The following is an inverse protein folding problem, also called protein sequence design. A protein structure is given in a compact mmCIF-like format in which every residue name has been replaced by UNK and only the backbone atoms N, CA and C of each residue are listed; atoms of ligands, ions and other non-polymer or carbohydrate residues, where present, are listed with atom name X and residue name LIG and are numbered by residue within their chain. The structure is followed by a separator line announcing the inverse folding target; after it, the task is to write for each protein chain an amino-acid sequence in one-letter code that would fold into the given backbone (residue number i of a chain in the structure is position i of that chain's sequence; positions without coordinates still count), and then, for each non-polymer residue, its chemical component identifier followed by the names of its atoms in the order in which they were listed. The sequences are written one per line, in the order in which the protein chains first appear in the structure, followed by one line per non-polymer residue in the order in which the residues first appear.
data_IF_434962588155
#
_entry.id   IF_434962588155
#
_cell.length_a   1.000
_cell.length_b   1.000
_cell.length_c   1.000
_cell.angle_alpha   90.00
_cell.angle_beta   90.00
_cell.angle_gamma   90.00
#
_symmetry.space_group_name_H-M   'P 1'
#
loop_
_entity.id
_entity.type
_entity.pdbx_description
1 polymer ?
#
# COMPACT_ATOMS: atom_id res chain seq x y z
N UNK A 1 3.86 -13.20 -0.71
CA UNK A 1 4.56 -13.48 -1.92
C UNK A 1 5.21 -12.14 -2.23
N UNK A 2 6.52 -11.70 -1.79
CA UNK A 2 6.91 -10.52 -2.46
C UNK A 2 8.27 -10.67 -3.55
N UNK A 3 7.93 -9.77 -4.09
CA UNK A 3 8.57 -9.56 -5.49
C UNK A 3 9.52 -9.27 -5.81
N UNK A 4 10.64 -10.15 -6.80
CA UNK A 4 11.41 -9.49 -7.09
C UNK A 4 11.59 -8.55 -8.54
N UNK A 5 12.18 -7.14 -7.58
CA UNK A 5 12.92 -5.99 -8.66
C UNK A 5 13.86 -6.42 -9.31
N UNK A 6 14.12 -7.26 -10.24
CA UNK A 6 15.61 -7.59 -10.38
C UNK A 6 15.75 -6.24 -11.99
N UNK A 7 16.44 -5.04 -11.10
CA UNK A 7 16.96 -4.10 -11.45
C UNK A 7 17.89 -4.03 -12.95
N UNK A 8 17.21 -3.98 -13.71
CA UNK A 8 17.57 -4.18 -15.40
C UNK A 8 17.58 -2.78 -15.62
N UNK A 9 18.18 -2.28 -15.41
CA UNK A 9 18.85 -0.77 -15.97
C UNK A 9 19.22 -0.74 -17.09
N UNK A 10 18.62 -0.20 -18.34
CA UNK A 10 18.69 0.18 -20.15
C UNK A 10 20.00 0.70 -20.19
N UNK A 11 21.13 0.51 -20.98
CA UNK A 11 22.66 0.83 -20.92
C UNK A 11 22.83 1.87 -21.32
N UNK A 12 22.28 2.64 -21.77
CA UNK A 12 22.81 4.15 -23.00
C UNK A 12 22.40 5.19 -22.02
N UNK A 13 22.52 5.41 -21.13
CA UNK A 13 22.36 7.31 -20.32
C UNK A 13 22.44 7.34 -19.32
N UNK A 14 22.91 5.90 -18.09
CA UNK A 14 23.76 5.99 -16.51
C UNK A 14 24.65 5.60 -16.38
N UNK A 15 25.70 5.65 -15.22
CA UNK A 15 26.61 5.05 -15.09
C UNK A 15 26.07 3.85 -13.83
N UNK A 16 26.62 2.72 -13.96
CA UNK A 16 26.51 1.78 -13.23
C UNK A 16 25.94 1.91 -11.45
N UNK A 17 24.54 1.88 -11.53
CA UNK A 17 24.50 1.99 -10.04
C UNK A 17 24.54 0.59 -9.20
N UNK A 18 25.30 0.64 -8.13
CA UNK A 18 25.50 -0.48 -7.50
C UNK A 18 24.23 -0.13 -6.39
N UNK A 19 23.38 -1.33 -6.67
CA UNK A 19 21.97 -1.53 -5.79
C UNK A 19 22.57 -3.17 -4.96
N UNK A 20 22.71 -2.66 -4.02
CA UNK A 20 22.98 -3.79 -2.76
C UNK A 20 21.57 -4.39 -2.21
N UNK A 21 20.40 -5.10 -2.45
CA UNK A 21 19.87 -5.35 -1.94
C UNK A 21 20.14 -6.81 -0.52
N UNK A 22 19.62 -5.84 0.68
CA UNK A 22 19.55 -6.97 1.64
C UNK A 22 18.42 -7.40 2.15
N UNK A 23 18.24 -8.55 2.26
CA UNK A 23 16.99 -9.40 2.73
C UNK A 23 17.23 -9.23 3.91
N UNK A 24 16.82 -8.82 5.13
CA UNK A 24 17.11 -9.04 6.28
C UNK A 24 16.00 -10.37 6.75
N UNK A 25 16.63 -11.83 6.86
CA UNK A 25 15.46 -12.76 7.47
C UNK A 25 16.21 -13.00 8.62
N UNK A 26 15.59 -12.25 9.58
CA UNK A 26 15.55 -12.44 11.48
C UNK A 26 16.29 -13.98 11.43
N UNK A 27 17.30 -14.37 11.87
CA UNK A 27 17.78 -15.15 12.33
C UNK A 27 17.37 -15.04 14.07
N UNK A 28 17.14 -16.66 14.56
CA UNK A 28 17.82 -17.30 15.92
C UNK A 28 17.75 -18.83 15.44
N UNK A 29 19.04 -19.18 15.80
CA UNK A 29 19.51 -20.35 15.75
C UNK A 29 18.32 -21.66 16.26
N UNK A 30 18.95 -23.03 15.24
CA UNK A 30 18.79 -24.39 15.30
C UNK A 30 17.75 -24.73 16.60
N UNK A 31 16.61 -25.79 15.39
CA UNK A 31 15.90 -26.94 16.03
C UNK A 31 14.63 -26.73 15.67
N UNK A 32 13.83 -26.65 14.63
CA UNK A 32 12.38 -27.32 14.83
C UNK A 32 11.01 -26.40 14.58
N UNK A 33 10.57 -26.73 13.93
CA UNK A 33 8.48 -25.92 13.37
C UNK A 33 8.58 -24.47 12.72
N UNK A 34 8.57 -24.82 11.67
CA UNK A 34 8.16 -23.85 10.54
C UNK A 34 6.58 -23.09 11.10
N UNK A 35 6.72 -22.01 11.42
CA UNK A 35 5.49 -21.22 11.75
C UNK A 35 5.62 -19.91 11.37
N UNK A 36 4.84 -19.17 10.21
CA UNK A 36 4.96 -18.23 9.44
C UNK A 36 5.90 -16.46 9.67
N UNK A 37 7.18 -16.47 8.77
CA UNK A 37 7.57 -15.89 8.93
C UNK A 37 7.38 -14.28 8.08
N UNK A 38 7.67 -13.16 8.87
CA UNK A 38 7.39 -11.95 8.19
C UNK A 38 8.97 -11.75 7.52
N UNK A 39 8.57 -11.22 6.21
CA UNK A 39 10.05 -11.36 5.26
C UNK A 39 10.52 -9.56 5.04
N UNK A 40 11.37 -8.74 6.24
CA UNK A 40 11.94 -7.75 5.74
C UNK A 40 12.53 -7.60 3.99
N UNK A 41 12.35 -6.58 3.50
CA UNK A 41 13.05 -6.53 2.26
C UNK A 41 14.06 -5.01 2.82
N UNK A 42 15.31 -5.16 2.54
CA UNK A 42 15.77 -3.48 2.66
C UNK A 42 16.47 -3.77 1.48
N UNK A 43 16.12 -2.40 0.68
CA UNK A 43 17.23 -2.27 -0.69
C UNK A 43 18.42 -1.07 -0.96
N UNK A 44 19.50 -1.15 -0.55
CA UNK A 44 20.49 -0.02 -0.62
C UNK A 44 20.80 0.24 -2.13
N UNK A 45 20.59 1.55 -1.82
CA UNK A 45 21.45 2.34 -3.42
C UNK A 45 22.45 2.92 -2.90
N UNK A 46 23.53 2.84 -3.17
CA UNK A 46 24.84 4.00 -2.87
C UNK A 46 25.02 4.74 -3.93
N UNK A 47 24.65 5.75 -4.28
CA UNK A 47 24.73 6.77 -5.31
C UNK A 47 25.86 8.01 -5.13
N UNK A 48 27.27 7.98 -5.85
CA UNK A 48 28.31 9.26 -5.61
C UNK A 48 28.85 9.09 -4.21
N UNK A 49 28.61 8.45 -3.28
CA UNK A 49 29.26 8.46 -2.26
C UNK A 49 28.46 9.25 -1.17
N UNK A 50 26.88 9.30 -1.36
CA UNK A 50 25.75 9.38 -0.67
C UNK A 50 24.89 8.16 -0.88
N UNK A 51 24.57 7.39 0.67
CA UNK A 51 23.99 6.37 0.69
C UNK A 51 22.13 6.61 0.84
N UNK A 52 21.45 6.28 -0.47
CA UNK A 52 20.75 6.41 -0.36
C UNK A 52 19.59 4.63 -0.18
N UNK A 53 18.82 5.07 0.79
CA UNK A 53 18.02 3.90 1.66
C UNK A 53 17.06 3.77 1.33
N UNK A 54 16.57 2.36 1.19
CA UNK A 54 14.95 2.06 0.14
C UNK A 54 14.58 1.00 1.33
N UNK A 55 13.44 1.32 2.41
CA UNK A 55 12.86 0.25 3.12
C UNK A 55 11.46 0.04 2.75
N UNK A 56 11.15 -1.06 2.69
CA UNK A 56 9.61 -1.33 2.64
C UNK A 56 9.39 -2.65 3.56
N UNK A 57 8.70 -3.04 4.41
CA UNK A 57 8.25 -3.73 5.47
C UNK A 57 6.65 -4.04 5.82
N UNK A 58 6.75 -4.87 6.97
CA UNK A 58 5.25 -5.33 7.08
C UNK A 58 4.49 -4.22 7.87
N UNK A 59 4.89 -3.59 9.01
CA UNK A 59 4.55 -3.05 10.30
C UNK A 59 5.42 -1.81 10.61
N UNK A 60 4.76 -1.01 11.08
CA UNK A 60 5.15 0.37 11.52
C UNK A 60 6.05 -0.23 12.62
N UNK A 61 5.90 -1.41 13.27
CA UNK A 61 7.09 -1.81 14.34
C UNK A 61 8.58 -2.20 13.30
N UNK A 62 8.38 -2.92 12.40
CA UNK A 62 9.34 -3.18 11.43
C UNK A 62 10.22 -1.77 11.32
N UNK A 63 9.24 -0.92 10.79
CA UNK A 63 10.11 0.57 10.67
C UNK A 63 11.11 0.84 11.63
N UNK A 64 10.07 1.36 12.84
CA UNK A 64 10.89 1.41 14.07
C UNK A 64 12.20 1.15 13.74
N UNK A 65 12.29 -0.71 14.06
CA UNK A 65 13.23 -1.29 14.08
C UNK A 65 14.40 -1.62 13.22
N UNK A 66 14.00 -1.71 11.82
CA UNK A 66 14.73 -1.29 10.58
C UNK A 66 15.58 0.11 10.73
N UNK A 67 14.84 1.39 11.01
CA UNK A 67 15.77 2.90 10.63
C UNK A 67 16.15 3.24 11.93
N UNK A 68 15.21 3.33 13.07
CA UNK A 68 15.92 3.66 14.62
C UNK A 68 16.48 2.69 15.46
N UNK A 69 16.33 1.22 15.10
CA UNK A 69 16.85 0.41 15.97
C UNK A 69 18.77 0.77 16.00
N UNK A 70 19.71 -0.18 17.55
CA UNK A 70 20.54 0.31 17.82
C UNK A 70 21.15 0.00 16.14
N UNK A 71 21.00 -0.92 15.61
CA UNK A 71 21.46 -1.17 14.70
C UNK A 71 20.68 -0.92 13.30
N UNK A 72 20.09 -0.25 13.35
CA UNK A 72 19.17 0.39 12.29
C UNK A 72 19.80 1.05 11.25
N UNK A 73 19.20 1.19 9.97
CA UNK A 73 19.99 2.27 8.87
C UNK A 73 20.43 3.29 9.37
N UNK A 74 19.77 4.27 9.98
CA UNK A 74 20.05 5.69 10.45
C UNK A 74 21.31 5.79 11.41
N UNK A 75 21.58 4.36 11.77
CA UNK A 75 23.27 4.63 12.72
C UNK A 75 23.94 4.27 11.80
N UNK A 76 24.14 4.01 10.64
CA UNK A 76 24.90 3.65 9.72
C UNK A 76 24.78 5.00 8.56
N UNK A 77 24.28 5.89 8.38
CA UNK A 77 24.05 6.41 7.70
C UNK A 77 24.57 7.87 7.70
N UNK A 78 25.97 8.27 6.36
CA UNK A 78 26.52 9.60 6.78
C UNK A 78 25.79 10.67 6.31
N UNK A 79 26.43 11.81 7.21
CA UNK A 79 25.84 13.38 6.66
C UNK A 79 25.13 13.73 5.01
N UNK A 80 24.36 13.84 4.26
CA UNK A 80 23.86 14.06 3.21
C UNK A 80 22.89 12.62 2.95
N UNK A 81 22.96 11.97 3.35
CA UNK A 81 22.61 10.60 2.85
C UNK A 81 20.83 10.61 3.23
N UNK A 82 20.16 9.84 2.46
CA UNK A 82 18.54 9.34 2.33
C UNK A 82 17.77 8.29 2.94
N UNK A 83 17.12 8.22 3.31
CA UNK A 83 16.14 7.21 3.86
C UNK A 83 15.13 7.44 3.28
N UNK A 84 14.28 6.28 2.59
CA UNK A 84 13.00 6.84 1.37
C UNK A 84 12.64 5.42 2.33
N UNK A 85 11.51 5.83 2.96
CA UNK A 85 10.59 4.46 3.82
C UNK A 85 9.49 4.26 2.51
N UNK A 86 8.85 3.13 2.16
CA UNK A 86 7.60 2.83 1.15
C UNK A 86 7.23 1.73 2.11
N UNK A 87 7.23 1.69 3.43
CA UNK A 87 6.06 1.10 4.13
C UNK A 87 4.92 2.10 4.29
N UNK A 88 3.97 1.10 4.70
CA UNK A 88 2.49 1.91 5.03
C UNK A 88 2.37 1.94 6.61
N UNK A 89 2.81 2.76 6.95
CA UNK A 89 3.10 3.46 8.41
C UNK A 89 2.57 4.36 8.78
N UNK A 90 2.73 4.77 10.54
CA UNK A 90 2.15 5.53 11.53
C UNK A 90 2.66 7.21 10.91
N UNK A 91 2.02 8.18 10.55
CA UNK A 91 2.29 9.20 9.82
C UNK A 91 3.33 10.17 11.31
N UNK A 92 2.60 9.85 12.17
CA UNK A 92 3.89 10.37 13.72
C UNK A 92 5.00 9.30 13.34
N UNK A 93 5.62 8.28 13.33
CA UNK A 93 6.49 7.50 13.17
C UNK A 93 7.44 8.04 12.08
N UNK A 94 7.01 8.45 10.60
CA UNK A 94 7.23 9.25 9.78
C UNK A 94 8.16 10.33 10.41
N UNK A 95 7.38 11.07 10.97
CA UNK A 95 7.72 12.46 11.32
C UNK A 95 9.00 12.60 12.49
N UNK A 96 8.95 11.27 13.48
CA UNK A 96 9.72 10.83 14.11
C UNK A 96 11.56 10.52 14.06
N UNK A 97 11.02 9.83 12.78
CA UNK A 97 11.86 9.06 11.48
C UNK A 97 12.61 10.35 11.13
N UNK A 98 12.41 11.60 10.76
CA UNK A 98 12.32 13.21 10.10
C UNK A 98 13.23 13.78 11.23
N UNK A 99 12.50 14.07 12.23
CA UNK A 99 13.37 14.64 13.58
C UNK A 99 15.02 13.97 14.13
N UNK A 100 14.79 12.80 13.72
CA UNK A 100 16.19 11.78 14.18
C UNK A 100 17.14 11.81 13.32
N UNK A 101 16.94 11.55 12.04
CA UNK A 101 17.53 11.94 10.65
C UNK A 101 18.13 13.17 10.68
N UNK A 102 17.46 14.64 10.85
CA UNK A 102 17.87 15.91 10.40
C UNK A 102 19.19 16.34 11.80
N UNK A 103 19.08 15.62 12.69
CA UNK A 103 19.91 15.89 13.78
C UNK A 103 21.29 15.58 13.56
N UNK A 104 21.41 14.04 12.64
CA UNK A 104 22.71 13.75 11.68
C UNK A 104 23.13 14.49 10.54
N UNK A 105 22.56 15.39 9.94
CA UNK A 105 22.27 15.67 8.96
C UNK A 105 21.99 14.80 7.45
N UNK A 106 21.39 13.74 7.88
CA UNK A 106 20.37 12.85 6.72
C UNK A 106 18.87 13.21 6.62
N UNK A 107 19.06 13.30 5.32
CA UNK A 107 17.00 13.78 4.85
C UNK A 107 16.47 12.15 5.06
N UNK A 108 15.04 12.08 5.60
CA UNK A 108 13.85 11.06 5.19
C UNK A 108 12.84 11.55 4.42
N UNK A 109 12.21 10.50 3.80
CA UNK A 109 11.22 10.36 2.70
C UNK A 109 10.52 9.56 3.30
N UNK A 110 9.43 10.14 3.91
CA UNK A 110 7.92 8.85 3.54
C UNK A 110 7.46 9.09 2.49
N UNK A 111 6.97 8.00 1.99
CA UNK A 111 5.90 7.35 1.09
C UNK A 111 5.70 6.39 0.77
N UNK A 112 4.15 6.68 0.42
CA UNK A 112 3.93 4.94 -0.03
C UNK A 112 3.01 4.88 -1.19
N UNK A 113 3.80 3.78 -1.83
CA UNK A 113 3.02 2.94 -3.07
C UNK A 113 2.11 2.73 -3.00
N UNK A 114 1.26 2.85 -4.05
CA UNK A 114 -0.06 3.02 -4.16
C UNK A 114 -0.25 2.47 -5.96
N UNK A 115 -0.93 1.32 -6.45
CA UNK A 115 -1.27 1.49 -7.82
C UNK A 115 -2.57 2.06 -7.97
N UNK A 116 -2.89 2.76 -8.77
CA UNK A 116 -3.96 3.18 -9.61
C UNK A 116 -3.66 3.82 -10.43
N UNK A 117 -4.29 3.36 -11.74
CA UNK A 117 -4.49 3.87 -12.99
C UNK A 117 -5.10 5.29 -12.82
N UNK A 118 -4.77 6.44 -12.73
CA UNK A 118 -5.19 8.24 -13.11
C UNK A 118 -4.61 7.81 -14.45
N UNK A 119 -5.49 8.12 -15.22
CA UNK A 119 -5.73 8.65 -16.44
C UNK A 119 -6.40 9.93 -16.44
N UNK A 120 -5.75 11.23 -16.75
CA UNK A 120 -5.61 12.46 -16.85
C UNK A 120 -6.21 12.07 -18.33
N UNK A 121 -7.64 12.30 -18.28
CA UNK A 121 -8.37 12.71 -19.42
C UNK A 121 -8.23 12.96 -20.83
N UNK A 122 -7.80 11.58 -21.57
CA UNK A 122 -7.44 11.94 -23.20
C UNK A 122 -8.30 10.72 -23.93
N UNK A 123 -9.00 11.14 -24.82
CA UNK A 123 -9.76 10.24 -25.82
C UNK A 123 -9.18 8.83 -26.12
N UNK A 124 -8.32 8.31 -25.56
CA UNK A 124 -7.63 6.71 -26.03
C UNK A 124 -8.87 5.88 -25.34
N UNK A 125 -9.38 4.61 -26.64
CA UNK A 125 -9.91 3.23 -26.29
C UNK A 125 -8.91 2.07 -26.89
N UNK A 126 -8.27 1.79 -25.50
CA UNK A 126 -8.11 0.71 -25.82
C UNK A 126 -7.52 -0.22 -24.60
N UNK A 127 -8.28 -1.01 -24.20
CA UNK A 127 -8.36 -2.24 -23.06
C UNK A 127 -6.59 -2.80 -22.85
N UNK A 128 -6.36 -3.06 -21.58
CA UNK A 128 -5.96 -3.50 -20.28
C UNK A 128 -5.03 -3.12 -19.63
N UNK A 129 -5.14 -3.35 -18.27
CA UNK A 129 -4.69 -3.63 -17.16
C UNK A 129 -5.40 -4.44 -16.08
N UNK A 130 -5.76 -5.57 -15.82
CA UNK A 130 -6.12 -6.07 -15.30
C UNK A 130 -5.35 -5.93 -13.32
N UNK A 131 -6.16 -5.81 -12.15
CA UNK A 131 -5.38 -5.89 -10.74
C UNK A 131 -4.99 -4.47 -10.48
N UNK A 132 -5.78 -3.75 -9.73
CA UNK A 132 -5.11 -3.04 -8.54
C UNK A 132 -4.00 -4.13 -7.94
N UNK A 133 -3.01 -3.75 -7.04
CA UNK A 133 -3.31 -2.56 -6.25
C UNK A 133 -1.75 -3.16 -5.10
N UNK A 134 -0.62 -3.79 -5.85
CA UNK A 134 0.70 -3.73 -4.99
C UNK A 134 1.44 -4.48 -5.66
N UNK A 135 1.40 -5.69 -6.03
CA UNK A 135 2.05 -6.44 -6.36
C UNK A 135 2.46 -6.66 -8.09
N UNK A 136 1.05 -6.29 -8.61
CA UNK A 136 1.61 -6.28 -10.20
C UNK A 136 2.02 -4.73 -10.80
N UNK A 137 0.97 -4.06 -10.25
CA UNK A 137 1.71 -2.35 -10.71
C UNK A 137 3.55 -2.18 -10.00
N UNK A 138 3.74 -2.93 -9.01
CA UNK A 138 5.19 -2.84 -8.92
C UNK A 138 6.26 -3.79 -9.41
N UNK A 139 5.61 -5.06 -10.30
CA UNK A 139 6.14 -5.68 -11.48
C UNK A 139 6.30 -4.96 -12.52
N UNK A 140 5.38 -3.79 -12.67
CA UNK A 140 5.25 -3.11 -14.05
C UNK A 140 5.85 -1.84 -14.05
N UNK A 141 6.11 -1.44 -12.69
CA UNK A 141 6.71 -0.46 -12.69
C UNK A 141 5.36 1.43 -12.88
N UNK A 142 4.37 0.63 -12.45
CA UNK A 142 3.22 1.76 -12.70
C UNK A 142 2.67 2.35 -11.53
N UNK A 143 3.32 1.96 -10.57
CA UNK A 143 3.40 2.64 -9.01
C UNK A 143 2.95 4.05 -8.76
N UNK A 144 1.71 4.49 -8.24
CA UNK A 144 1.43 6.25 -7.80
C UNK A 144 2.36 5.94 -6.34
N UNK A 145 3.35 7.13 -6.52
CA UNK A 145 3.86 7.28 -5.28
C UNK A 145 3.86 8.13 -4.44
N UNK A 146 3.31 8.33 -3.15
CA UNK A 146 2.64 9.38 -2.20
C UNK A 146 3.93 10.27 -1.59
N UNK A 147 4.87 11.24 -1.64
CA UNK A 147 6.14 11.08 -1.00
C UNK A 147 5.91 12.39 -0.16
N UNK A 148 6.19 12.58 1.17
CA UNK A 148 6.37 13.49 2.07
C UNK A 148 8.10 13.46 2.54
N UNK A 149 8.47 14.77 2.70
CA UNK A 149 9.14 15.12 2.99
C UNK A 149 10.05 16.52 2.32
N UNK A 150 11.36 16.48 2.37
CA UNK A 150 11.64 17.49 2.26
C UNK A 150 12.18 17.87 0.52
N UNK A 151 11.68 18.98 0.13
CA UNK A 151 11.46 19.05 -1.50
C UNK A 151 12.90 18.65 -2.71
N UNK A 152 13.50 19.10 -1.97
CA UNK A 152 15.09 18.73 -2.33
C UNK A 152 15.46 17.56 -2.31
N UNK A 153 15.06 16.81 -1.36
CA UNK A 153 15.26 15.52 -0.99
C UNK A 153 15.10 14.45 -2.05
N UNK A 154 13.59 14.56 -2.07
CA UNK A 154 12.57 14.65 -3.43
C UNK A 154 13.28 14.58 -4.42
N UNK A 155 13.50 15.65 -4.66
CA UNK A 155 13.68 15.88 -6.25
C UNK A 155 15.04 15.34 -6.29
N UNK A 156 15.96 15.14 -5.46
CA UNK A 156 16.79 14.06 -5.85
C UNK A 156 16.97 12.52 -6.05
N UNK A 157 16.14 11.98 -5.15
CA UNK A 157 15.54 10.77 -5.57
C UNK A 157 14.44 10.53 -6.50
N UNK A 158 14.03 11.56 -7.11
CA UNK A 158 12.93 11.50 -8.39
C UNK A 158 13.51 10.52 -9.32
N UNK A 159 14.65 10.42 -10.03
CA UNK A 159 14.99 9.91 -10.99
C UNK A 159 14.88 8.48 -10.32
N UNK A 160 14.92 7.82 -9.49
CA UNK A 160 14.59 6.03 -8.56
C UNK A 160 13.26 6.14 -8.48
N UNK A 161 12.92 7.09 -8.28
CA UNK A 161 11.14 6.52 -7.77
C UNK A 161 10.59 6.45 -9.08
N UNK A 162 11.19 7.01 -10.55
CA UNK A 162 10.41 7.20 -11.57
C UNK A 162 10.68 5.62 -12.54
N UNK A 163 11.43 4.94 -11.66
CA UNK A 163 11.76 3.89 -12.10
C UNK A 163 10.53 2.57 -11.67
N UNK A 164 10.34 2.72 -10.63
CA UNK A 164 9.20 2.25 -10.02
C UNK A 164 7.47 2.32 -10.47
N UNK A 165 7.66 4.25 -10.60
CA UNK A 165 6.17 4.40 -10.82
C UNK A 165 6.23 5.48 -11.69
N UNK A 166 4.80 5.83 -11.89
CA UNK A 166 4.29 6.85 -13.34
C UNK A 166 3.56 8.15 -12.47
N UNK A 167 3.08 7.95 -11.57
CA UNK A 167 2.20 8.94 -11.05
C UNK A 167 3.10 9.34 -9.53
N UNK A 168 4.13 10.23 -9.25
CA UNK A 168 5.06 10.69 -8.47
C UNK A 168 4.75 12.03 -7.71
N UNK A 169 3.94 12.09 -6.65
CA UNK A 169 3.43 13.64 -6.00
C UNK A 169 4.20 14.06 -4.81
N UNK A 170 4.54 14.86 -4.51
CA UNK A 170 5.15 15.69 -2.96
C UNK A 170 3.93 16.03 -2.51
N UNK A 171 3.64 16.19 -1.14
CA UNK A 171 2.69 15.90 -0.45
C UNK A 171 2.36 16.64 1.00
N UNK A 172 3.65 17.38 0.72
CA UNK A 172 4.06 18.11 2.13
C UNK A 172 5.31 17.23 2.70
N UNK A 173 5.70 17.93 3.90
CA UNK A 173 6.62 18.02 5.03
C UNK A 173 6.71 16.30 5.13
N UNK A 174 7.34 16.14 5.94
CA UNK A 174 7.35 14.65 6.86
C UNK A 174 5.86 14.08 7.63
N UNK A 175 5.55 12.75 7.30
CA UNK A 175 4.36 11.92 7.33
C UNK A 175 2.84 12.46 6.51
N UNK A 176 3.43 13.36 5.47
CA UNK A 176 2.71 13.90 4.52
C UNK A 176 1.80 12.94 3.49
N UNK A 177 3.01 11.98 3.32
CA UNK A 177 2.85 10.66 1.72
C UNK A 177 2.00 9.68 2.97
N UNK A 178 2.55 9.37 4.06
CA UNK A 178 1.56 8.42 4.94
C UNK A 178 0.20 9.05 5.09
N UNK A 179 -0.03 10.03 5.65
CA UNK A 179 -1.29 11.11 5.72
C UNK A 179 -2.43 10.73 3.93
N UNK A 180 -1.76 11.15 3.08
CA UNK A 180 -2.18 10.78 2.26
C UNK A 180 -2.62 9.11 1.64
N UNK A 181 -1.46 8.27 2.00
CA UNK A 181 -2.27 7.19 1.64
C UNK A 181 -3.28 6.78 3.00
N UNK A 182 -3.40 7.13 3.79
CA UNK A 182 -4.69 7.22 4.97
C UNK A 182 -5.95 7.45 4.63
N UNK A 183 -5.91 8.92 3.32
CA UNK A 183 -7.07 9.55 2.53
C UNK A 183 -7.31 7.84 1.41
N UNK A 184 -6.33 7.96 0.96
CA UNK A 184 -6.74 6.35 -0.01
C UNK A 184 -7.56 5.68 0.42
N UNK A 185 -6.99 4.56 1.59
CA UNK A 185 -7.70 3.61 2.73
C UNK A 185 -8.75 3.18 3.23
N UNK A 186 -9.22 5.34 3.53
CA UNK A 186 -10.24 5.69 4.03
C UNK A 186 -11.63 5.32 3.00
N UNK A 187 -10.97 6.11 2.15
CA UNK A 187 -11.81 5.87 0.41
C UNK A 187 -12.09 4.63 -0.06
N UNK A 188 -11.10 3.51 0.18
CA UNK A 188 -11.07 2.33 -0.34
C UNK A 188 -12.40 1.81 0.86
N UNK A 189 -12.00 1.78 2.07
CA UNK A 189 -12.54 0.81 2.96
C UNK A 189 -14.14 1.40 2.83
N UNK A 190 -14.88 2.96 2.40
CA UNK A 190 -16.10 2.94 2.12
C UNK A 190 -16.67 2.84 1.22
N UNK A 191 -15.76 2.77 0.23
CA UNK A 191 -16.53 2.47 -1.36
C UNK A 191 -16.94 0.91 -1.54
N UNK A 192 -16.06 0.22 -0.53
CA UNK A 192 -16.03 -1.33 -0.33
C UNK A 192 -17.48 -1.58 -0.06
N UNK A 193 -18.44 -1.08 0.93
CA UNK A 193 -19.27 -1.24 1.96
C UNK A 193 -20.29 -1.27 0.76
N UNK A 194 -20.45 0.20 0.04
CA UNK A 194 -21.35 0.24 -0.89
C UNK A 194 -21.05 -0.70 -2.35
N UNK A 195 -20.30 -1.04 -2.75
CA UNK A 195 -20.21 -1.92 -3.58
C UNK A 195 -20.76 -3.77 -3.26
N UNK A 196 -20.25 -4.23 -2.10
CA UNK A 196 -21.04 -5.34 -1.39
C UNK A 196 -22.48 -5.02 -1.31
N UNK A 197 -22.68 -3.87 -0.68
CA UNK A 197 -24.13 -3.92 -0.35
C UNK A 197 -25.10 -3.31 -1.73
N UNK A 198 -24.48 -2.91 -2.31
CA UNK A 198 -25.09 -2.80 -4.09
C UNK A 198 -25.51 -4.14 -4.92
N UNK A 199 -24.01 -5.11 -4.69
CA UNK A 199 -24.15 -6.48 -5.21
C UNK A 199 -25.21 -7.21 -4.58
N UNK A 200 -24.94 -7.39 -3.39
CA UNK A 200 -25.66 -8.09 -2.47
C UNK A 200 -27.36 -7.72 -2.60
N UNK A 201 -28.02 -6.24 -2.56
CA UNK A 201 -29.05 -6.36 -3.05
C UNK A 201 -29.47 -6.73 -4.52
N UNK A 202 -28.55 -6.38 -6.04
CA UNK A 202 -28.76 -6.75 -7.02
C UNK A 202 -28.49 -8.54 -7.31
N UNK A 203 -28.30 -9.35 -6.58
CA UNK A 203 -28.29 -10.61 -6.39
C UNK A 203 -29.50 -11.14 -5.61
N UNK A 204 -30.13 -10.69 -4.45
CA UNK A 204 -31.36 -10.74 -3.61
C UNK A 204 -32.94 -10.29 -4.56
N UNK A 205 -32.21 -9.32 -5.18
CA UNK A 205 -33.50 -8.57 -6.43
C UNK A 205 -33.41 -9.71 -7.38
N UNK A 206 -32.88 -10.65 -7.79
CA UNK A 206 -33.00 -11.34 -9.53
C UNK A 206 -32.34 -10.62 -10.21
N UNK A 207 -31.08 -9.58 -10.35
CA UNK A 207 -30.76 -9.30 -11.25
C UNK A 207 -29.42 -9.72 -11.57
N UNK A 208 -29.15 -9.97 -12.61
CA UNK A 208 -27.59 -10.74 -13.42
C UNK A 208 -26.89 -9.52 -13.15
N UNK A 209 -25.45 -9.86 -12.39
CA UNK A 209 -24.81 -9.08 -11.19
C UNK A 209 -23.81 -8.35 -12.88
N UNK A 210 -23.67 -9.36 -13.57
CA UNK A 210 -22.73 -8.98 -14.85
C UNK A 210 -23.27 -7.14 -15.57
N UNK A 211 -24.49 -7.61 -15.89
CA UNK A 211 -25.42 -6.73 -16.41
C UNK A 211 -25.73 -5.15 -15.22
N UNK A 212 -25.74 -5.80 -14.34
CA UNK A 212 -25.98 -4.95 -12.68
C UNK A 212 -24.51 -3.64 -12.73
N UNK A 213 -23.60 -4.54 -12.69
CA UNK A 213 -22.07 -3.96 -12.57
C UNK A 213 -21.82 -2.94 -13.96
N UNK A 214 -22.38 -3.46 -14.81
CA UNK A 214 -21.69 -2.41 -16.32
C UNK A 214 -22.59 -1.72 -16.53
N UNK A 215 -23.88 -1.41 -16.09
CA UNK A 215 -24.81 -0.48 -16.20
C UNK A 215 -24.33 0.54 -14.94
N UNK A 216 -24.39 0.07 -13.84
CA UNK A 216 -23.87 1.06 -12.65
C UNK A 216 -22.46 1.95 -12.90
N UNK A 217 -21.71 0.81 -12.98
CA UNK A 217 -19.74 0.78 -13.17
C UNK A 217 -19.72 2.25 -14.50
N UNK A 218 -20.41 2.61 -15.03
CA UNK A 218 -19.93 3.50 -16.42
C UNK A 218 -20.77 4.58 -15.69
N UNK A 219 -22.11 4.84 -14.32
CA UNK A 219 -22.71 5.84 -14.10
C UNK A 219 -22.33 6.84 -13.09
N UNK A 220 -22.84 7.29 -12.43
CA UNK A 220 -22.21 7.98 -11.20
C UNK A 220 -21.94 6.91 -10.12
N UNK A 221 -22.49 6.20 -10.09
CA UNK A 221 -21.55 5.20 -8.83
C UNK A 221 -20.34 4.66 -9.74
N UNK A 222 -19.59 4.93 -10.29
CA UNK A 222 -18.38 4.02 -11.34
C UNK A 222 -17.77 4.53 -9.95
N UNK A 223 -16.57 3.38 -9.93
CA UNK A 223 -15.72 3.66 -9.53
C UNK A 223 -14.31 2.47 -9.87
N UNK A 224 -13.15 2.71 -9.28
CA UNK A 224 -12.35 1.57 -9.26
C UNK A 224 -13.15 -0.19 -8.76
N UNK A 225 -13.56 0.36 -7.87
CA UNK A 225 -13.94 -0.86 -6.82
C UNK A 225 -14.72 -2.05 -7.44
N UNK A 226 -16.11 -0.95 -8.13
CA UNK A 226 -17.00 -1.53 -8.35
C UNK A 226 -16.58 -2.15 -9.75
N UNK A 227 -15.60 -1.33 -11.05
CA UNK A 227 -14.97 -2.18 -12.53
C UNK A 227 -14.49 -2.81 -12.08
N UNK A 228 -13.42 -2.98 -11.01
CA UNK A 228 -12.68 -4.19 -10.83
C UNK A 228 -12.67 -5.40 -10.29
N UNK A 229 -13.31 -4.97 -9.12
CA UNK A 229 -13.93 -6.17 -8.05
C UNK A 229 -15.17 -6.83 -7.78
N UNK A 230 -15.90 -6.03 -8.65
CA UNK A 230 -17.71 -6.08 -8.58
C UNK A 230 -17.65 -7.48 -9.47
N UNK A 231 -16.16 -7.88 -10.73
CA UNK A 231 -16.30 -9.11 -11.39
C UNK A 231 -15.90 -9.64 -10.95
N UNK A 232 -15.04 -9.84 -9.77
CA UNK A 232 -14.14 -10.86 -9.23
C UNK A 232 -15.66 -11.41 -7.85
N UNK A 233 -16.29 -10.54 -7.15
CA UNK A 233 -17.14 -10.89 -6.41
C UNK A 233 -18.38 -11.26 -7.15
N UNK A 234 -18.55 -11.06 -8.35
CA UNK A 234 -19.90 -11.99 -8.85
C UNK A 234 -19.32 -13.30 -9.38
N UNK A 235 -17.95 -13.43 -9.59
CA UNK A 235 -17.57 -14.90 -10.13
C UNK A 235 -17.04 -15.73 -8.80
N UNK A 236 -16.76 -14.66 -7.53
CA UNK A 236 -16.87 -15.87 -6.19
C UNK A 236 -15.27 -15.80 -6.10
N UNK A 237 -14.46 -15.04 -6.77
CA UNK A 237 -12.95 -14.49 -6.65
C UNK A 237 -12.39 -13.80 -5.66
N UNK A 238 -11.80 -14.30 -4.21
CA UNK A 238 -11.99 -13.77 -3.29
C UNK A 238 -10.07 -13.75 -3.25
N UNK A 239 -9.41 -13.93 -4.00
CA UNK A 239 -8.22 -14.05 -4.25
C UNK A 239 -7.87 -12.87 -3.87
N UNK A 240 -6.28 -12.60 -3.38
CA UNK A 240 -6.05 -11.19 -2.81
C UNK A 240 -5.33 -10.53 -3.86
N UNK A 241 -5.86 -9.17 -4.30
CA UNK A 241 -5.08 -7.94 -4.89
C UNK A 241 -4.70 -6.90 -4.05
N UNK A 242 -5.07 -7.15 -2.79
CA UNK A 242 -4.51 -6.60 -1.02
C UNK A 242 -5.07 -7.14 -0.22
N UNK A 243 -4.39 -8.20 0.77
CA UNK A 243 -5.11 -8.98 1.66
C UNK A 243 -5.69 -7.96 2.96
N UNK A 244 -6.93 -8.90 3.61
CA UNK A 244 -7.62 -7.88 4.74
C UNK A 244 -7.03 -8.05 6.10
N UNK A 245 -5.90 -8.74 5.70
CA UNK A 245 -5.11 -8.80 7.34
C UNK A 245 -4.32 -7.13 7.25
N UNK A 246 -3.60 -6.76 5.65
CA UNK A 246 -3.07 -5.84 5.77
C UNK A 246 -3.48 -4.42 5.44
N UNK A 247 -5.20 -4.73 5.10
CA UNK A 247 -5.91 -3.12 5.31
C UNK A 247 -6.55 -3.17 6.62
N UNK A 248 -6.67 -4.38 6.84
CA UNK A 248 -7.04 -3.69 8.85
C UNK A 248 -6.16 -2.94 9.46
N UNK A 249 -4.77 -3.40 9.19
CA UNK A 249 -3.75 -2.58 9.71
C UNK A 249 -3.57 -1.22 9.39
N UNK A 250 -4.05 -1.03 8.15
CA UNK A 250 -3.88 0.58 7.48
C UNK A 250 -5.63 0.92 8.17
N UNK A 251 -6.35 0.54 8.30
CA UNK A 251 -7.80 1.24 8.90
C UNK A 251 -7.23 1.39 10.43
N UNK A 252 -6.67 0.75 10.89
CA UNK A 252 -5.72 0.20 12.52
C UNK A 252 -5.38 1.95 12.53
N UNK A 253 -4.18 2.35 11.53
CA UNK A 253 -3.70 3.76 11.67
C UNK A 253 -4.33 4.56 11.47
N UNK A 254 -5.53 4.53 10.26
CA UNK A 254 -6.23 5.94 9.95
C UNK A 254 -7.25 6.01 11.47
N UNK A 255 -7.66 5.36 11.91
CA UNK A 255 -8.32 5.45 13.41
C UNK A 255 -7.65 6.20 14.41
N UNK A 256 -6.16 5.46 14.20
CA UNK A 256 -5.24 6.11 15.47
C UNK A 256 -4.95 7.77 15.41
N UNK A 257 -4.55 7.81 13.88
CA UNK A 257 -4.38 9.47 13.45
C UNK A 257 -5.50 10.25 13.89
N UNK A 258 -6.53 9.90 13.41
CA UNK A 258 -8.88 10.66 13.17
C UNK A 258 -8.56 11.07 14.75
N UNK A 259 -8.08 9.47 15.71
CA UNK A 259 -8.76 10.02 17.40
C UNK A 259 -7.48 11.05 17.58
N UNK A 260 -6.20 10.69 17.23
CA UNK A 260 -5.00 12.17 17.90
C UNK A 260 -5.43 13.18 16.86
N UNK A 261 -5.95 13.84 15.58
CA UNK A 261 -6.63 15.01 15.29
C UNK A 261 -7.88 15.00 16.12
N UNK A 262 -8.73 14.45 16.66
CA UNK A 262 -10.20 14.75 17.20
C UNK A 262 -10.91 14.56 16.44
N UNK A 263 -10.72 13.72 14.99
CA UNK A 263 -11.86 13.58 13.95
C UNK A 263 -12.91 12.41 14.16
N UNK A 264 -13.83 12.56 13.86
CA UNK A 264 -14.68 11.21 14.54
C UNK A 264 -15.01 10.66 12.77
N UNK A 265 -15.09 9.93 12.10
CA UNK A 265 -14.91 8.95 11.01
C UNK A 265 -15.53 7.66 11.35
N UNK A 266 -17.17 7.75 11.52
CA UNK A 266 -18.13 6.81 11.74
C UNK A 266 -17.84 5.85 10.34
N UNK A 267 -17.93 6.49 9.53
CA UNK A 267 -18.09 4.68 7.84
C UNK A 267 -16.68 4.22 7.88
N UNK A 268 -15.57 5.21 8.45
CA UNK A 268 -13.78 3.88 8.49
C UNK A 268 -14.24 3.22 10.07
N UNK A 269 -15.24 3.60 11.18
CA UNK A 269 -15.42 2.84 12.10
C UNK A 269 -16.34 1.31 11.56
N UNK A 270 -16.90 1.68 11.21
CA UNK A 270 -18.23 0.63 10.36
C UNK A 270 -16.93 -0.27 9.41
N UNK A 271 -16.45 0.30 8.26
CA UNK A 271 -15.76 -0.35 7.49
C UNK A 271 -14.94 -1.63 8.26
N UNK A 272 -13.62 -0.79 9.15
CA UNK A 272 -13.04 -1.48 9.98
C UNK A 272 -13.63 -2.68 10.51
N UNK A 273 -15.03 -2.51 11.89
CA UNK A 273 -15.33 -3.69 12.11
C UNK A 273 -16.47 -4.70 10.71
N UNK A 274 -16.50 -4.30 9.95
CA UNK A 274 -17.09 -4.88 9.12
C UNK A 274 -16.04 -5.94 8.34
N UNK A 275 -14.87 -5.45 8.33
CA UNK A 275 -13.56 -6.44 7.53
C UNK A 275 -12.91 -7.54 8.95
N UNK A 276 -12.97 -6.78 10.27
CA UNK A 276 -12.58 -7.53 11.17
C UNK A 276 -13.33 -9.14 11.28
N UNK A 277 -14.96 -8.69 11.22
CA UNK A 277 -16.03 -9.68 10.57
C UNK A 277 -15.61 -10.86 9.16
N UNK A 278 -14.29 -10.16 8.62
CA UNK A 278 -14.16 -11.17 7.46
C UNK A 278 -12.80 -11.73 8.18
N UNK A 279 -11.99 -10.85 8.65
CA UNK A 279 -10.97 -11.75 9.24
C UNK A 279 -11.06 -13.14 10.40
N UNK A 280 -12.28 -12.91 10.89
CA UNK A 280 -12.41 -14.22 11.77
C UNK A 280 -13.15 -15.24 11.08
N UNK A 281 -13.51 -15.14 9.87
CA UNK A 281 -13.93 -16.38 8.81
C UNK A 281 -12.29 -16.83 8.91
N UNK A 282 -12.71 -18.88 8.24
CA UNK A 282 -11.73 -19.69 7.67
C UNK A 282 -10.97 -18.98 7.04
N UNK A 283 -9.54 -18.96 6.97
CA UNK A 283 -8.21 -17.72 6.27
C UNK A 283 -9.02 -16.53 5.92
N UNK A 284 -9.83 -15.80 6.23
CA UNK A 284 -10.41 -14.37 5.94
C UNK A 284 -9.28 -13.27 5.73
N UNK A 285 -8.16 -13.48 6.63
CA UNK A 285 -7.05 -12.07 7.10
C UNK A 285 -6.11 -11.88 5.27
N UNK A 286 -6.13 -13.93 4.82
CA UNK A 286 -5.28 -13.76 3.60
C UNK A 286 -6.55 -13.70 2.06
N UNK A 287 -7.38 -13.27 2.08
CA UNK A 287 -8.39 -13.21 1.01
C UNK A 287 -8.17 -11.64 0.76
N UNK A 288 -8.89 -11.13 -0.18
CA UNK A 288 -8.71 -9.82 -1.03
C UNK A 288 -10.03 -8.82 -0.06
N UNK A 289 -9.91 -7.47 -0.13
CA UNK A 289 -10.61 -7.09 0.31
C UNK A 289 -12.26 -7.02 -0.40
N UNK A 290 -12.33 -7.37 -1.59
CA UNK A 290 -13.21 -7.87 -2.26
C UNK A 290 -14.75 -9.23 -1.26
N UNK A 291 -13.51 -9.54 -0.46
CA UNK A 291 -14.40 -10.58 0.65
C UNK A 291 -15.55 -10.18 1.32
N UNK A 292 -15.31 -8.65 1.96
CA UNK A 292 -16.20 -8.27 2.54
C UNK A 292 -17.93 -8.87 2.09
N UNK A 293 -17.90 -9.24 1.00
CA UNK A 293 -19.58 -9.95 0.50
C UNK A 293 -19.21 -11.04 1.70
N UNK A 294 -18.25 -11.85 1.88
CA UNK A 294 -18.70 -12.85 2.88
C UNK A 294 -19.15 -12.80 3.93
N UNK A 295 -18.68 -11.47 4.94
CA UNK A 295 -19.26 -10.77 6.15
C UNK A 295 -20.73 -10.40 5.82
N UNK A 296 -20.66 -10.04 4.59
CA UNK A 296 -22.32 -9.51 5.00
C UNK A 296 -23.40 -10.63 4.33
N UNK A 297 -22.52 -11.55 3.80
CA UNK A 297 -23.50 -12.95 2.98
C UNK A 297 -24.02 -13.71 4.16
N UNK A 298 -22.67 -13.34 5.29
CA UNK A 298 -23.28 -14.10 6.88
C UNK A 298 -24.32 -13.44 7.66
N UNK A 299 -24.35 -12.25 7.76
CA UNK A 299 -24.73 -11.39 8.33
C UNK A 299 -26.50 -11.40 7.81
N UNK A 300 -26.48 -11.75 6.55
CA UNK A 300 -27.83 -12.18 6.07
C UNK A 300 -28.60 -13.24 5.62
N UNK A 301 -27.90 -14.25 6.50
CA UNK A 301 -28.09 -15.46 6.34
C UNK A 301 -28.16 -16.02 4.65
N UNK A 302 -27.20 -15.40 3.61
CA UNK A 302 -27.62 -15.67 2.26
C UNK A 302 -26.36 -16.64 2.14
N UNK A 303 -26.46 -18.02 1.14
CA UNK A 303 -25.58 -18.20 0.60
C UNK A 303 -25.60 -17.93 -0.94
N UNK A 304 -24.70 -17.37 -1.53
CA UNK A 304 -24.80 -17.25 -3.34
C UNK A 304 -23.37 -17.79 -3.73
#
# INVERSE_FOLDING_TARGET
MVIWAEWRVPRDDFQPHVVKVSIACGQRRDAGHDTGRSRTTIGLIALCGLDIVFTIVGYPSDVRQVILGEHGVLSTMQPGGIIVDMTTSEPSLAKEIFDQAQRQGVSSIDGKVTVYPFSPSTNERTLQAPVSGGDVGAREATLSIMAGGDVDAIARVLPLLKLMGKNIRHMGGAGAGQHTKMVNQILIATNMIGVVEGLLYAYKSGLDLDEAIAAVGAGAAGSWSINNLGPRIAKRDFNPGFMVEHFLKDLGIALKESQAMGLSLPGLALANQLFVAVQSQANGGRLGTQALMLALEKLNNIHS
#
